data_IF_669976404025
#
_entry.id   IF_669976404025
#
_cell.length_a   1.000
_cell.length_b   1.000
_cell.length_c   1.000
_cell.angle_alpha   90.00
_cell.angle_beta   90.00
_cell.angle_gamma   90.00
#
_symmetry.space_group_name_H-M   'P 1'
#
loop_
_entity.id
_entity.type
_entity.pdbx_description
1 polymer ?
#
# COMPACT_ATOMS: atom_id res chain seq x y z
N UNK A 1 28.07 -13.56 -2.99
CA UNK A 1 27.31 -12.47 -3.93
C UNK A 1 26.72 -10.69 -3.90
N UNK A 2 27.98 -10.28 -3.61
CA UNK A 2 27.71 -8.59 -3.10
C UNK A 2 27.15 -7.97 -4.41
N UNK A 3 25.70 -8.00 -4.46
CA UNK A 3 24.61 -7.50 -5.18
C UNK A 3 24.67 -5.77 -4.84
N UNK A 4 25.49 -4.90 -5.70
CA UNK A 4 25.13 -3.08 -5.80
C UNK A 4 25.78 -3.08 -7.16
N UNK A 5 25.21 -2.97 -8.01
CA UNK A 5 25.32 -3.00 -9.09
C UNK A 5 24.83 -0.98 -9.13
N UNK A 6 25.94 -0.26 -9.43
CA UNK A 6 25.64 0.93 -9.36
C UNK A 6 25.55 1.97 -10.86
N UNK A 7 24.84 1.84 -11.70
CA UNK A 7 24.52 1.86 -13.18
C UNK A 7 24.21 3.33 -13.55
N UNK A 8 24.85 4.65 -13.78
CA UNK A 8 24.83 6.02 -14.04
C UNK A 8 23.49 6.51 -13.42
N UNK A 9 23.74 6.57 -11.67
CA UNK A 9 23.23 6.91 -10.74
C UNK A 9 22.30 5.79 -9.93
N UNK A 10 21.21 4.74 -11.20
CA UNK A 10 20.74 4.18 -10.50
C UNK A 10 21.15 2.64 -10.01
N UNK A 11 20.00 2.34 -8.41
CA UNK A 11 20.40 1.33 -8.14
C UNK A 11 19.70 0.26 -8.86
N UNK A 12 20.24 -0.90 -8.93
CA UNK A 12 19.54 -2.37 -9.66
C UNK A 12 19.96 -3.35 -8.78
N UNK A 13 18.96 -4.19 -8.34
CA UNK A 13 19.23 -5.61 -7.93
C UNK A 13 18.43 -6.44 -8.56
N UNK A 14 19.70 -7.38 -8.93
CA UNK A 14 18.98 -8.70 -10.16
C UNK A 14 19.00 -8.06 -11.26
N UNK A 15 19.05 -6.90 -12.03
CA UNK A 15 19.08 -6.28 -13.37
C UNK A 15 20.63 -5.44 -13.27
N UNK A 16 21.39 -5.22 -14.59
CA UNK A 16 22.55 -5.10 -14.60
C UNK A 16 22.35 -3.76 -15.60
N UNK A 17 20.68 -3.18 -16.29
CA UNK A 17 20.61 -2.34 -17.15
C UNK A 17 19.18 -1.67 -16.41
N UNK A 18 18.98 -1.15 -14.88
CA UNK A 18 18.51 -0.34 -14.80
C UNK A 18 17.47 0.56 -15.44
N UNK A 19 15.96 0.73 -15.39
CA UNK A 19 15.72 2.21 -16.18
C UNK A 19 15.17 3.03 -15.20
N UNK A 20 14.85 2.50 -13.75
CA UNK A 20 14.73 3.66 -13.15
C UNK A 20 15.59 3.62 -11.68
N UNK A 21 15.56 4.84 -11.05
CA UNK A 21 16.28 5.34 -9.67
C UNK A 21 16.64 3.85 -9.03
N UNK A 22 15.54 3.19 -8.89
CA UNK A 22 15.16 2.11 -7.97
C UNK A 22 14.58 0.62 -8.71
N UNK A 23 15.65 0.12 -9.41
CA UNK A 23 14.85 -1.59 -9.99
C UNK A 23 15.23 -2.69 -9.63
N UNK A 24 14.23 -3.19 -9.05
CA UNK A 24 14.53 -5.12 -8.72
C UNK A 24 13.65 -5.74 -9.06
N UNK A 25 14.63 -6.64 -9.59
CA UNK A 25 13.97 -7.82 -10.72
C UNK A 25 14.45 -9.02 -10.31
N UNK A 26 13.53 -10.12 -10.41
CA UNK A 26 13.70 -11.49 -10.50
C UNK A 26 12.86 -12.42 -10.75
N UNK A 27 13.50 -13.46 -11.60
CA UNK A 27 13.10 -13.56 -12.43
C UNK A 27 12.43 -15.78 -11.82
N UNK A 28 12.80 -15.94 -10.74
CA UNK A 28 12.34 -17.63 -10.17
C UNK A 28 12.12 -17.27 -8.33
N UNK A 29 12.03 -16.17 -8.01
CA UNK A 29 12.08 -15.52 -6.25
C UNK A 29 11.05 -14.61 -6.21
N UNK A 30 10.90 -14.55 -5.00
CA UNK A 30 10.32 -13.16 -4.41
C UNK A 30 11.08 -11.87 -4.73
N UNK A 31 10.37 -11.10 -5.36
CA UNK A 31 11.05 -9.47 -5.74
C UNK A 31 11.00 -8.27 -4.91
N UNK A 32 10.20 -8.48 -3.44
CA UNK A 32 10.60 -7.59 -2.93
C UNK A 32 10.17 -8.56 -1.46
N UNK A 33 10.67 -7.95 -0.08
CA UNK A 33 10.14 -8.49 0.75
C UNK A 33 10.48 -7.29 1.98
N UNK A 34 9.47 -7.29 2.37
CA UNK A 34 9.39 -6.12 3.90
C UNK A 34 9.08 -6.80 5.05
N UNK A 35 10.02 -7.27 5.77
CA UNK A 35 10.37 -7.57 7.19
C UNK A 35 10.20 -7.13 8.32
N UNK A 36 8.75 -6.98 9.31
CA UNK A 36 8.50 -6.71 10.48
C UNK A 36 7.19 -6.97 11.44
N UNK A 37 6.66 -6.21 12.37
CA UNK A 37 5.38 -6.88 13.37
C UNK A 37 4.41 -6.00 12.42
N UNK A 38 4.64 -4.71 11.04
CA UNK A 38 3.81 -4.49 10.69
C UNK A 38 4.37 -3.54 9.46
N UNK A 39 4.98 -4.32 8.81
CA UNK A 39 6.26 -3.63 7.56
C UNK A 39 4.98 -3.05 6.59
N UNK A 40 5.30 -1.73 6.23
CA UNK A 40 4.44 -0.60 5.07
C UNK A 40 5.53 -0.43 4.23
N UNK A 41 5.08 0.05 2.71
CA UNK A 41 5.36 1.26 2.00
C UNK A 41 4.70 2.48 2.30
N UNK A 42 5.72 3.51 2.84
CA UNK A 42 5.39 4.53 3.39
C UNK A 42 5.48 5.75 2.03
N UNK A 43 4.67 6.70 1.63
CA UNK A 43 4.14 7.87 0.71
C UNK A 43 4.67 9.11 1.78
N UNK A 44 5.89 9.89 1.14
CA UNK A 44 6.20 11.15 1.85
C UNK A 44 6.00 12.26 1.13
N UNK A 45 5.65 13.45 1.11
CA UNK A 45 5.65 14.94 0.26
C UNK A 45 6.94 15.38 -0.07
N UNK A 46 7.31 15.50 -0.99
CA UNK A 46 8.87 15.70 -1.62
C UNK A 46 9.40 17.39 -1.00
N UNK A 47 10.34 17.15 -0.17
CA UNK A 47 10.86 18.30 0.47
C UNK A 47 10.49 18.41 1.48
N UNK A 48 9.55 17.35 2.54
CA UNK A 48 9.11 17.53 3.90
C UNK A 48 8.94 15.92 4.48
N UNK A 49 9.35 16.07 5.39
CA UNK A 49 9.14 15.06 6.14
C UNK A 49 7.53 14.24 6.89
N UNK A 50 6.37 14.95 5.88
CA UNK A 50 5.17 14.58 6.27
C UNK A 50 5.07 13.38 5.23
N UNK A 51 4.22 12.11 6.44
CA UNK A 51 3.90 10.88 5.40
C UNK A 51 2.25 11.71 5.47
N UNK A 52 2.35 11.14 3.22
CA UNK A 52 0.64 11.19 2.70
C UNK A 52 -0.16 10.10 2.54
N UNK A 53 0.75 9.01 2.74
CA UNK A 53 0.00 7.72 3.18
C UNK A 53 0.62 6.65 3.24
N UNK A 54 0.24 5.48 3.54
CA UNK A 54 1.03 3.77 3.91
C UNK A 54 -0.02 3.00 3.11
N UNK A 55 0.98 1.77 2.36
CA UNK A 55 0.29 0.82 2.48
C UNK A 55 0.79 -0.37 3.08
N UNK A 56 0.13 -0.89 4.16
CA UNK A 56 0.82 -1.02 5.07
C UNK A 56 0.51 -2.93 5.56
N UNK A 57 1.21 -3.90 6.17
CA UNK A 57 0.31 -4.97 6.33
C UNK A 57 0.31 -5.13 8.03
N UNK A 58 -0.94 -5.41 8.99
CA UNK A 58 -1.50 -4.96 10.09
C UNK A 58 -1.22 -6.39 10.57
N UNK A 59 -0.63 -6.91 11.42
CA UNK A 59 -0.68 -8.32 12.33
C UNK A 59 -1.89 -8.71 13.11
N UNK A 60 -2.63 -9.29 12.87
CA UNK A 60 -3.90 -9.92 13.76
C UNK A 60 -3.66 -11.05 14.47
N UNK A 61 -2.31 -11.22 15.08
CA UNK A 61 -2.04 -12.60 15.50
C UNK A 61 -2.33 -13.53 14.66
N UNK A 62 -1.66 -14.29 15.29
CA UNK A 62 -1.91 -15.96 15.08
C UNK A 62 -2.05 -16.29 13.69
N UNK A 63 -1.10 -15.70 12.94
CA UNK A 63 -0.29 -15.70 11.25
C UNK A 63 -1.05 -14.83 10.61
N UNK A 64 -2.22 -14.26 11.18
CA UNK A 64 -3.17 -13.44 10.50
C UNK A 64 -2.66 -11.92 9.95
N UNK A 65 -2.30 -11.50 9.01
CA UNK A 65 -2.31 -10.30 8.26
C UNK A 65 -3.47 -9.87 8.06
N UNK A 66 -4.23 -8.00 8.09
CA UNK A 66 -4.78 -7.53 7.30
C UNK A 66 -3.70 -6.42 6.43
N UNK A 67 -4.31 -5.95 5.72
CA UNK A 67 -3.94 -5.14 4.53
C UNK A 67 -4.72 -3.59 4.49
N UNK A 68 -4.33 -3.06 5.00
CA UNK A 68 -4.55 -1.30 5.02
C UNK A 68 -4.09 -0.50 4.07
N UNK A 69 -4.91 0.24 3.79
CA UNK A 69 -4.23 1.97 2.72
C UNK A 69 -4.64 2.80 3.82
N UNK A 70 -3.78 3.87 4.15
CA UNK A 70 -4.30 5.03 5.16
C UNK A 70 -3.69 5.79 4.40
N UNK A 71 -4.38 7.15 4.49
CA UNK A 71 -3.58 8.62 3.91
C UNK A 71 -4.27 9.54 4.71
N UNK A 72 -3.42 10.70 4.45
CA UNK A 72 -3.47 12.04 5.44
C UNK A 72 -4.72 12.44 5.28
N UNK A 73 -5.76 12.46 6.25
CA UNK A 73 -6.68 13.89 6.02
C UNK A 73 -5.93 15.36 5.75
N UNK A 74 -6.47 16.17 4.47
CA UNK A 74 -5.93 17.17 4.53
C UNK A 74 -5.87 18.07 5.84
N UNK A 75 -5.05 18.51 6.53
CA UNK A 75 -5.30 19.35 7.64
C UNK A 75 -4.22 20.53 7.25
N UNK A 76 -3.84 20.24 6.30
CA UNK A 76 -2.57 21.23 6.33
C UNK A 76 -1.95 21.71 7.12
N UNK A 77 -2.01 20.95 8.41
CA UNK A 77 -0.74 21.01 9.16
C UNK A 77 0.31 19.78 9.19
N UNK A 78 0.46 18.97 8.46
CA UNK A 78 1.64 17.77 8.21
C UNK A 78 1.83 17.03 9.33
N UNK A 79 0.66 17.39 10.59
CA UNK A 79 0.99 16.33 11.41
C UNK A 79 0.09 15.38 12.08
N UNK A 80 -1.02 15.28 10.93
CA UNK A 80 -2.10 14.70 11.15
C UNK A 80 -1.86 13.31 11.12
N UNK A 81 -2.66 12.32 12.16
CA UNK A 81 -2.23 10.77 11.52
C UNK A 81 -2.95 10.49 10.66
N UNK A 82 -2.46 9.33 9.44
CA UNK A 82 -2.88 9.01 8.84
C UNK A 82 -4.73 8.05 9.33
N UNK A 83 -5.59 8.70 8.35
CA UNK A 83 -6.99 7.71 8.66
C UNK A 83 -6.75 6.64 7.53
N UNK A 84 -6.88 5.25 7.98
CA UNK A 84 -7.01 4.67 7.44
C UNK A 84 -8.29 4.26 6.25
N UNK A 85 -8.44 4.29 4.94
CA UNK A 85 -9.34 4.72 3.94
C UNK A 85 -9.97 3.19 3.49
N UNK A 86 -9.15 2.29 3.27
CA UNK A 86 -9.38 0.69 2.84
C UNK A 86 -8.75 -0.22 3.51
N UNK A 87 -9.36 -0.95 3.76
CA UNK A 87 -8.94 -2.72 4.53
C UNK A 87 -9.37 -3.74 3.95
N UNK A 88 -8.46 -4.77 3.89
CA UNK A 88 -8.72 -5.85 3.67
C UNK A 88 -8.47 -7.28 4.81
N UNK A 89 -9.60 -7.54 5.83
CA UNK A 89 -9.08 -8.68 6.93
C UNK A 89 -8.21 -9.75 6.07
N UNK A 90 -7.89 -10.73 7.26
CA UNK A 90 -7.15 -11.99 7.60
C UNK A 90 -8.32 -12.84 7.36
N UNK A 91 -9.59 -12.36 7.26
CA UNK A 91 -10.55 -13.27 7.56
C UNK A 91 -11.39 -12.76 5.49
N UNK A 92 -10.85 -12.01 5.14
CA UNK A 92 -10.87 -11.90 3.31
C UNK A 92 -12.42 -10.45 3.65
N UNK A 93 -12.53 -10.15 4.57
CA UNK A 93 -13.68 -8.99 4.33
C UNK A 93 -13.01 -7.67 3.79
N UNK A 94 -13.67 -6.84 3.35
CA UNK A 94 -13.70 -5.48 2.74
C UNK A 94 -14.02 -4.43 3.61
N UNK A 95 -13.16 -3.51 3.85
CA UNK A 95 -13.84 -1.93 4.64
C UNK A 95 -13.73 -1.11 4.33
N UNK A 96 -14.16 -0.26 3.88
CA UNK A 96 -14.39 1.25 3.21
C UNK A 96 -14.57 2.35 4.03
N UNK A 97 -13.34 3.08 5.11
CA UNK A 97 -13.45 3.76 5.56
C UNK A 97 -14.24 3.38 6.85
N UNK A 98 -13.78 1.98 7.27
CA UNK A 98 -14.10 1.18 8.59
C UNK A 98 -12.95 0.47 8.79
N UNK A 99 -12.72 -0.09 10.14
CA UNK A 99 -11.45 -0.84 10.34
C UNK A 99 -11.87 -2.26 10.86
N UNK A 100 -13.33 -2.25 11.21
CA UNK A 100 -13.61 -3.32 11.31
C UNK A 100 -14.96 -3.95 10.78
N UNK A 101 -14.36 -4.70 9.47
CA UNK A 101 -15.56 -5.07 8.46
C UNK A 101 -16.42 -6.26 8.87
N UNK A 102 -17.67 -6.10 9.62
CA UNK A 102 -18.00 -7.82 9.94
C UNK A 102 -18.98 -8.71 8.49
N UNK A 103 -18.79 -7.66 7.82
CA UNK A 103 -19.47 -8.33 6.20
C UNK A 103 -18.14 -8.17 5.12
N UNK A 104 -18.68 -9.14 4.22
CA UNK A 104 -17.63 -9.14 2.68
C UNK A 104 -17.29 -7.75 2.43
N UNK A 105 -18.42 -7.34 2.21
CA UNK A 105 -18.10 -5.42 2.03
C UNK A 105 -18.54 -4.98 3.07
N UNK A 106 -17.85 -3.90 3.58
CA UNK A 106 -18.66 -3.03 4.57
C UNK A 106 -18.06 -1.30 4.19
N UNK A 107 -19.05 -0.77 4.36
CA UNK A 107 -18.42 0.57 3.61
C UNK A 107 -19.16 2.12 4.90
N UNK A 108 -18.49 2.29 5.11
CA UNK A 108 -18.83 3.43 6.43
C UNK A 108 -18.81 4.91 5.54
N UNK A 109 -20.17 5.06 5.11
CA UNK A 109 -20.28 6.60 4.68
C UNK A 109 -21.20 5.81 3.37
N UNK A 110 -21.73 7.28 2.46
CA UNK A 110 -22.41 7.26 1.35
C UNK A 110 -21.33 6.54 0.24
N UNK A 111 -22.03 5.60 -0.33
CA UNK A 111 -21.56 4.81 -2.06
C UNK A 111 -22.56 5.10 -2.91
N UNK A 112 -22.07 5.54 -3.86
CA UNK A 112 -22.41 5.68 -5.32
C UNK A 112 -21.58 4.26 -6.16
N UNK A 113 -22.76 3.47 -6.21
CA UNK A 113 -22.85 2.33 -7.30
C UNK A 113 -23.45 2.62 -8.67
N UNK A 114 -22.49 3.30 -9.89
CA UNK A 114 -22.56 3.44 -10.80
C UNK A 114 -22.58 1.61 -11.41
N UNK A 115 -24.01 1.77 -12.47
CA UNK A 115 -24.43 0.91 -13.13
C UNK A 115 -23.84 1.23 -14.46
N UNK A 116 -23.29 0.47 -15.64
CA UNK A 116 -23.27 0.82 -16.62
C UNK A 116 -24.50 0.28 -17.15
N UNK A 117 -25.75 0.62 -17.80
CA UNK A 117 -26.71 0.07 -18.84
C UNK A 117 -26.25 -0.30 -20.29
N UNK A 118 -25.60 -1.14 -20.51
CA UNK A 118 -25.56 -1.31 -21.97
C UNK A 118 -26.72 -1.89 -22.89
N UNK A 119 -28.00 -1.93 -22.46
CA UNK A 119 -29.23 -1.93 -22.98
C UNK A 119 -29.16 -0.81 -23.84
N UNK A 120 -28.72 -0.21 -25.01
CA UNK A 120 -28.70 0.53 -25.77
C UNK A 120 -28.78 -0.07 -27.15
N UNK A 121 -29.20 -0.88 -27.83
CA UNK A 121 -29.56 -0.68 -29.38
C UNK A 121 -30.82 -1.93 -29.23
#
# INVERSE_FOLDING_TARGET
MSGRSICNGNVGIGTTAPTAALQVSSGTSETLRLDGSSPAVTFYQHGNTWITGKIQSIDTGAWGGDLAISTEPSSGTGATPLVERMRITSSGNVGIDTTNPIYNLAIAGSACVQQWDERRF
#
